data_IF_349520582398
#
_entry.id   IF_349520582398
#
_cell.length_a   1.000
_cell.length_b   1.000
_cell.length_c   1.000
_cell.angle_alpha   90.00
_cell.angle_beta   90.00
_cell.angle_gamma   90.00
#
_symmetry.space_group_name_H-M   'P 1'
#
loop_
_entity.id
_entity.type
_entity.pdbx_description
1 polymer ?
#
# COMPACT_ATOMS: atom_id res chain seq x y z
N UNK A 1 24.49 50.79 -4.57
CA UNK A 1 23.72 50.86 -2.70
C UNK A 1 22.62 50.64 -3.36
N UNK A 2 22.31 49.57 -2.60
CA UNK A 2 20.75 49.32 -2.41
C UNK A 2 19.29 51.01 -2.10
N UNK A 3 18.57 50.85 -2.52
CA UNK A 3 17.54 50.72 -2.03
C UNK A 3 15.91 50.64 -2.98
N UNK A 4 15.21 50.03 -2.90
CA UNK A 4 13.78 50.28 -2.53
C UNK A 4 12.55 50.99 -3.46
N UNK A 5 11.68 50.64 -3.95
CA UNK A 5 10.53 49.93 -3.53
C UNK A 5 9.29 50.27 -4.13
N UNK A 6 8.07 49.55 -5.08
CA UNK A 6 7.20 48.34 -4.28
C UNK A 6 6.04 48.74 -5.47
N UNK A 7 5.28 47.99 -5.79
CA UNK A 7 3.57 47.88 -5.88
C UNK A 7 3.50 47.71 -7.67
N UNK A 8 3.15 46.35 -8.01
CA UNK A 8 2.02 45.25 -7.63
C UNK A 8 0.84 46.05 -8.57
N UNK A 9 0.38 45.60 -9.45
CA UNK A 9 -0.56 45.56 -10.29
C UNK A 9 -0.40 44.35 -11.44
N UNK A 10 -0.78 43.31 -10.80
CA UNK A 10 -0.92 42.26 -12.18
C UNK A 10 -2.54 41.82 -12.06
N UNK A 11 -3.15 42.32 -12.78
CA UNK A 11 -4.38 42.15 -13.04
C UNK A 11 -4.84 40.85 -13.93
N UNK A 12 -5.36 39.50 -13.48
CA UNK A 12 -5.61 38.15 -13.84
C UNK A 12 -7.12 38.23 -13.57
N UNK A 13 -8.02 38.35 -14.84
CA UNK A 13 -9.35 38.34 -14.89
C UNK A 13 -9.97 37.13 -14.38
N UNK A 14 -11.10 37.57 -13.12
CA UNK A 14 -12.00 36.69 -13.56
C UNK A 14 -12.59 35.71 -14.33
N UNK A 15 -12.13 34.43 -14.37
CA UNK A 15 -12.45 33.06 -14.42
C UNK A 15 -13.12 32.04 -13.50
N UNK A 16 -14.33 32.65 -13.40
CA UNK A 16 -15.11 31.50 -12.47
C UNK A 16 -15.18 30.62 -13.54
N UNK A 17 -15.00 29.36 -12.83
CA UNK A 17 -15.98 28.00 -13.13
C UNK A 17 -15.22 27.14 -12.55
N UNK A 18 -15.68 26.02 -11.60
CA UNK A 18 -15.88 24.38 -11.51
C UNK A 18 -14.46 24.07 -10.84
N UNK A 19 -13.88 24.37 -10.03
CA UNK A 19 -13.34 23.03 -8.48
C UNK A 19 -13.98 23.05 -7.45
N UNK A 20 -14.32 21.84 -8.07
CA UNK A 20 -13.74 20.62 -7.00
C UNK A 20 -14.57 19.13 -7.11
N UNK A 21 -13.15 18.30 -7.38
CA UNK A 21 -12.81 16.84 -7.01
C UNK A 21 -12.29 16.17 -7.52
N UNK A 22 -10.92 16.36 -7.58
CA UNK A 22 -9.50 15.54 -7.46
C UNK A 22 -9.97 14.56 -5.89
N UNK A 23 -10.73 13.19 -5.83
CA UNK A 23 -10.36 12.57 -4.99
C UNK A 23 -8.68 12.50 -4.87
N UNK A 24 -8.41 13.25 -4.25
CA UNK A 24 -6.64 12.82 -4.07
C UNK A 24 -6.60 11.58 -3.21
N UNK A 25 -6.53 10.23 -4.28
CA UNK A 25 -5.88 9.29 -3.41
C UNK A 25 -4.99 8.05 -5.06
N UNK A 26 -4.07 8.99 -4.90
CA UNK A 26 -2.77 8.85 -5.62
C UNK A 26 -2.46 7.96 -4.20
N UNK A 27 -2.85 6.54 -3.66
CA UNK A 27 -2.35 5.83 -2.85
C UNK A 27 -0.57 5.63 -3.17
N UNK A 28 0.19 6.13 -2.83
CA UNK A 28 1.81 6.34 -2.67
C UNK A 28 2.20 4.80 -4.01
N UNK A 29 2.38 5.53 -5.20
CA UNK A 29 3.44 4.93 -6.22
C UNK A 29 4.84 5.20 -5.42
N UNK A 30 4.79 4.57 -4.45
CA UNK A 30 6.31 3.59 -4.14
C UNK A 30 6.52 2.35 -4.81
N UNK A 31 8.03 2.65 -5.80
CA UNK A 31 8.30 1.32 -6.93
C UNK A 31 8.38 0.08 -6.47
N UNK A 32 7.91 0.09 -5.36
CA UNK A 32 7.54 -1.64 -4.85
C UNK A 32 6.46 -1.97 -5.63
N UNK A 33 6.39 -3.53 -5.83
CA UNK A 33 5.33 -4.37 -6.32
C UNK A 33 4.12 -4.57 -5.35
N UNK A 34 2.96 -3.93 -5.83
CA UNK A 34 1.63 -4.02 -5.16
C UNK A 34 1.06 -4.84 -5.94
N UNK A 35 0.31 -5.71 -4.84
CA UNK A 35 -1.23 -6.00 -5.35
C UNK A 35 -2.43 -5.46 -4.67
N UNK A 36 -3.56 -4.87 -5.15
CA UNK A 36 -4.67 -4.54 -5.13
C UNK A 36 -5.63 -4.94 -5.05
N UNK A 37 -6.70 -5.31 -4.18
CA UNK A 37 -7.75 -6.03 -4.05
C UNK A 37 -8.29 -5.41 -3.64
N UNK A 38 -10.02 -5.51 -3.20
CA UNK A 38 -10.69 -5.75 -1.80
C UNK A 38 -11.06 -6.58 -0.82
N UNK A 39 -10.89 -6.67 0.52
CA UNK A 39 -11.54 -7.63 1.45
C UNK A 39 -12.57 -8.02 1.09
N UNK A 40 -12.95 -9.81 0.70
CA UNK A 40 -14.08 -10.61 0.75
C UNK A 40 -15.19 -10.21 2.09
N UNK A 41 -16.29 -11.20 2.37
CA UNK A 41 -16.81 -11.26 3.44
C UNK A 41 -17.04 -9.97 4.09
N UNK A 42 -17.30 -10.19 5.55
CA UNK A 42 -17.22 -9.07 6.32
C UNK A 42 -17.14 -7.88 6.11
N UNK A 43 -15.66 -7.34 5.28
CA UNK A 43 -15.01 -6.44 5.16
C UNK A 43 -15.05 -5.87 3.45
N UNK A 44 -16.02 -6.22 3.11
CA UNK A 44 -16.18 -5.78 1.65
C UNK A 44 -16.53 -4.50 1.37
N UNK A 45 -15.47 -4.11 0.61
CA UNK A 45 -15.48 -2.43 0.35
C UNK A 45 -14.33 -1.97 1.33
N UNK A 46 -13.64 -2.86 1.80
CA UNK A 46 -12.57 -1.95 1.78
C UNK A 46 -10.91 -2.59 1.35
N UNK A 47 -10.79 -1.26 0.22
CA UNK A 47 -9.61 -1.77 -0.10
C UNK A 47 -8.44 -1.97 0.31
N UNK A 48 -8.15 -3.41 0.09
CA UNK A 48 -6.93 -4.00 0.31
C UNK A 48 -5.47 -3.60 -0.39
N UNK A 49 -4.17 -3.36 -0.08
CA UNK A 49 -2.82 -3.36 -0.42
C UNK A 49 -2.11 -3.89 0.09
N UNK A 50 -1.49 -4.84 -0.72
CA UNK A 50 0.06 -5.84 0.02
C UNK A 50 1.10 -5.01 -0.84
N UNK A 51 1.67 -4.35 -0.68
CA UNK A 51 3.21 -4.21 -1.26
C UNK A 51 4.41 -4.76 -0.93
N UNK A 52 5.42 -5.36 -1.70
CA UNK A 52 7.10 -5.53 -1.32
C UNK A 52 7.75 -4.00 -1.30
N UNK A 53 7.81 -3.59 -0.10
CA UNK A 53 9.02 -2.64 -0.03
C UNK A 53 10.42 -2.95 0.22
N UNK A 54 11.66 -1.97 0.33
CA UNK A 54 13.22 -2.72 0.62
C UNK A 54 13.57 -3.57 -0.59
N UNK A 55 14.56 -3.61 -0.61
CA UNK A 55 15.39 -4.37 -1.85
C UNK A 55 16.19 -5.33 -1.12
N UNK A 56 16.93 -6.30 -1.56
CA UNK A 56 17.69 -7.60 -1.12
C UNK A 56 17.32 -7.84 0.02
N UNK A 57 18.27 -8.14 0.98
CA UNK A 57 17.87 -8.69 2.12
C UNK A 57 17.09 -7.64 3.26
N UNK A 58 17.13 -6.50 2.38
CA UNK A 58 16.10 -4.98 3.77
C UNK A 58 14.35 -5.35 3.04
N UNK A 59 14.22 -6.41 2.04
CA UNK A 59 13.23 -6.62 1.57
C UNK A 59 11.72 -6.89 2.52
N UNK A 60 10.48 -6.11 3.12
CA UNK A 60 9.82 -6.57 3.65
C UNK A 60 8.40 -5.90 2.78
N UNK A 61 7.30 -6.43 3.47
CA UNK A 61 5.54 -6.81 2.91
C UNK A 61 5.56 -5.39 4.36
N UNK A 62 4.35 -4.74 2.77
CA UNK A 62 3.61 -3.59 4.05
C UNK A 62 2.14 -4.09 3.50
N UNK A 63 0.88 -4.49 4.25
CA UNK A 63 0.18 -4.52 4.16
C UNK A 63 -0.74 -3.12 5.01
N UNK A 64 -1.74 -2.68 3.87
CA UNK A 64 -2.69 -1.25 4.07
C UNK A 64 -3.89 -1.80 3.99
N UNK A 65 -4.90 -1.54 4.69
CA UNK A 65 -6.58 -1.69 4.72
C UNK A 65 -7.11 -0.31 4.92
N UNK A 66 -7.91 0.06 3.62
CA UNK A 66 -8.70 1.22 3.36
C UNK A 66 -7.85 2.49 3.45
N UNK A 67 -6.25 2.62 3.12
CA UNK A 67 -5.36 3.70 2.88
C UNK A 67 -4.57 3.55 3.84
N UNK A 68 -5.02 2.36 5.10
CA UNK A 68 -4.26 3.00 6.18
C UNK A 68 -3.46 1.71 6.34
N UNK A 69 -1.68 2.09 6.95
CA UNK A 69 -1.12 0.72 7.02
C UNK A 69 -1.48 -0.16 8.41
N UNK A 70 -1.87 -1.33 8.18
CA UNK A 70 -1.62 -2.18 9.70
C UNK A 70 -1.24 -3.27 9.60
N UNK A 71 -0.01 -3.21 8.84
CA UNK A 71 0.93 -4.62 8.76
C UNK A 71 2.36 -3.96 8.49
N UNK A 72 3.16 -4.35 9.11
CA UNK A 72 4.78 -4.40 8.16
C UNK A 72 5.82 -5.16 9.14
N UNK A 73 6.37 -6.37 7.89
CA UNK A 73 6.63 -7.39 8.10
C UNK A 73 7.58 -8.17 7.16
N UNK A 74 8.74 -8.44 7.64
CA UNK A 74 10.19 -8.71 7.00
C UNK A 74 9.28 -10.15 6.15
N UNK A 75 10.51 -10.70 5.16
CA UNK A 75 10.09 -12.21 4.94
C UNK A 75 9.95 -13.37 5.26
N UNK A 76 10.61 -13.26 6.66
CA UNK A 76 11.09 -14.76 7.42
C UNK A 76 9.73 -14.56 8.41
N UNK A 77 9.11 -13.34 8.81
CA UNK A 77 7.98 -12.95 9.80
C UNK A 77 6.85 -13.55 9.02
N UNK A 78 6.45 -12.79 7.85
CA UNK A 78 5.65 -13.43 7.02
C UNK A 78 5.53 -15.00 6.55
N UNK A 79 6.85 -15.42 6.13
CA UNK A 79 6.33 -16.93 5.77
C UNK A 79 5.92 -17.74 7.23
N UNK A 80 6.31 -16.73 8.61
CA UNK A 80 6.13 -17.94 9.73
C UNK A 80 4.79 -17.54 10.02
N UNK A 81 3.88 -16.51 9.21
CA UNK A 81 2.69 -15.77 9.64
C UNK A 81 2.72 -14.73 10.70
N UNK A 82 3.08 -13.64 10.41
CA UNK A 82 2.90 -11.98 10.90
C UNK A 82 1.16 -11.74 10.95
N UNK A 83 1.54 -11.59 12.53
CA UNK A 83 0.36 -11.29 12.55
C UNK A 83 0.50 -9.43 13.73
N UNK A 84 -0.71 -8.71 13.28
CA UNK A 84 -0.63 -7.50 13.95
C UNK A 84 -2.44 -7.36 14.45
N UNK A 85 -2.62 -6.62 15.27
CA UNK A 85 -3.65 -5.77 15.59
C UNK A 85 -4.61 -5.07 14.91
N UNK A 86 -5.75 -5.10 14.23
CA UNK A 86 -6.56 -4.16 13.37
C UNK A 86 -8.26 -4.17 14.24
N UNK A 87 -8.31 -2.89 14.69
CA UNK A 87 -9.55 -2.68 15.74
C UNK A 87 -10.33 -3.65 16.24
N UNK A 88 -8.86 -4.36 16.84
CA UNK A 88 -9.45 -5.67 18.33
C UNK A 88 -9.42 -7.05 17.48
N UNK A 89 -9.37 -7.14 15.78
CA UNK A 89 -9.07 -8.19 15.34
C UNK A 89 -7.87 -8.74 14.95
N UNK A 90 -7.51 -10.16 15.18
CA UNK A 90 -5.86 -10.39 14.68
C UNK A 90 -6.28 -10.48 13.60
N UNK A 91 -4.88 -9.54 12.69
CA UNK A 91 -4.48 -9.91 11.46
C UNK A 91 -3.41 -10.40 11.00
N UNK A 92 -3.52 -11.59 10.10
CA UNK A 92 -2.73 -12.48 10.21
C UNK A 92 -2.48 -12.48 8.68
N UNK A 93 -0.78 -12.03 8.06
CA UNK A 93 -0.48 -12.26 6.90
C UNK A 93 0.54 -13.45 6.44
N UNK A 94 0.14 -14.26 5.87
CA UNK A 94 0.80 -15.19 5.09
C UNK A 94 1.70 -15.33 3.98
N UNK A 95 2.99 -15.09 3.29
CA UNK A 95 3.30 -15.67 2.09
C UNK A 95 3.42 -16.89 1.83
N UNK A 96 3.92 -17.96 0.53
CA UNK A 96 4.24 -18.35 0.57
C UNK A 96 5.84 -18.91 0.37
N UNK A 97 6.45 -19.78 -0.01
CA UNK A 97 7.94 -19.73 0.29
C UNK A 97 8.58 -18.73 -0.85
N UNK A 98 7.59 -18.66 -2.19
CA UNK A 98 7.90 -17.92 -3.30
C UNK A 98 7.74 -16.93 -2.61
N UNK A 99 7.08 -16.24 -2.13
CA UNK A 99 6.73 -14.60 -1.51
C UNK A 99 5.72 -14.80 -2.69
N UNK A 100 5.04 -15.19 -3.34
CA UNK A 100 3.99 -14.79 -4.66
C UNK A 100 2.60 -14.64 -4.61
N UNK A 101 2.32 -16.15 -4.20
CA UNK A 101 1.05 -16.03 -3.27
C UNK A 101 1.39 -15.81 -1.54
N UNK A 102 0.18 -14.98 -1.68
CA UNK A 102 -0.17 -14.31 -0.12
C UNK A 102 -1.45 -14.46 0.51
N UNK A 103 -1.74 -14.77 1.36
CA UNK A 103 -3.46 -15.15 2.01
C UNK A 103 -3.48 -14.33 3.59
N UNK A 104 -4.00 -13.47 3.89
CA UNK A 104 -4.42 -12.75 5.22
C UNK A 104 -5.70 -13.12 5.75
N UNK A 105 -5.23 -13.65 6.86
CA UNK A 105 -6.76 -14.15 7.87
C UNK A 105 -7.05 -12.81 8.62
N UNK A 106 -7.88 -12.99 9.34
CA UNK A 106 -8.81 -12.02 10.39
C UNK A 106 -8.96 -13.14 11.19
N UNK A 107 -8.89 -12.54 12.64
CA UNK A 107 -9.35 -13.49 13.47
C UNK A 107 -9.20 -15.29 13.30
N UNK A 108 -8.31 -15.91 12.80
CA UNK A 108 -7.78 -17.14 11.84
C UNK A 108 -8.30 -17.57 11.30
N UNK A 109 -9.58 -17.28 10.49
CA UNK A 109 -10.72 -17.29 9.14
C UNK A 109 -9.63 -16.42 8.55
N UNK A 110 -9.35 -17.29 7.03
CA UNK A 110 -9.05 -16.89 5.85
C UNK A 110 -10.23 -15.63 4.78
N UNK A 111 -9.21 -14.38 5.27
CA UNK A 111 -9.97 -13.37 4.65
C UNK A 111 -9.45 -12.72 3.24
N UNK A 112 -8.50 -13.15 2.85
CA UNK A 112 -8.39 -12.89 1.63
C UNK A 112 -7.37 -13.18 1.06
N UNK A 113 -6.68 -13.88 0.05
CA UNK A 113 -5.88 -14.86 -1.19
C UNK A 113 -5.61 -13.88 -2.07
N UNK A 114 -3.96 -14.00 -2.50
CA UNK A 114 -3.96 -13.53 -4.03
C UNK A 114 -2.58 -13.54 -3.99
N UNK A 115 -2.18 -13.17 -5.48
CA UNK A 115 -0.74 -13.38 -6.05
C UNK A 115 0.06 -11.94 -6.09
N UNK A 116 0.83 -11.77 -5.36
CA UNK A 116 1.57 -10.53 -6.01
C UNK A 116 2.21 -10.64 -7.25
N UNK A 117 2.60 -9.61 -8.06
CA UNK A 117 3.32 -9.43 -9.25
C UNK A 117 4.34 -10.40 -9.52
N UNK A 118 4.87 -11.48 -10.50
CA UNK A 118 6.05 -11.95 -10.51
C UNK A 118 7.38 -11.19 -11.06
N UNK A 119 7.87 -10.91 -10.16
CA UNK A 119 9.33 -10.18 -10.24
C UNK A 119 9.93 -10.80 -11.49
N UNK A 120 9.84 -10.33 -13.09
CA UNK A 120 10.84 -11.08 -13.96
C UNK A 120 12.62 -10.71 -13.91
N UNK A 121 13.30 -11.67 -13.29
CA UNK A 121 13.93 -11.92 -12.82
C UNK A 121 15.15 -12.10 -11.71
N UNK A 122 14.52 -12.70 -11.15
CA UNK A 122 15.32 -13.91 -10.43
C UNK A 122 15.26 -15.71 -10.88
N UNK A 123 15.87 -15.97 -11.37
CA UNK A 123 16.13 -17.43 -11.99
C UNK A 123 16.45 -18.35 -10.17
N UNK A 124 15.04 -18.79 -9.77
CA UNK A 124 15.29 -20.05 -9.33
C UNK A 124 16.60 -21.07 -9.95
N UNK A 125 17.36 -20.66 -9.11
CA UNK A 125 18.91 -21.59 -9.38
C UNK A 125 18.81 -23.35 -8.81
N UNK A 126 18.57 -23.76 -10.00
CA UNK A 126 18.84 -25.40 -9.69
C UNK A 126 19.59 -25.72 -8.34
#
# INVERSE_FOLDING_TARGET
MSRRCIHAFVGVPLFAALLPLLPALQAATQAGRCAEDELPGRFTGAPLRLCVAGEGEQRHYVLSIAGVERLQADIASVRSGAVADWAGHALGLQCSEDGLTCEIRVDERDAWKGQLPEHPGVPVAD
#
